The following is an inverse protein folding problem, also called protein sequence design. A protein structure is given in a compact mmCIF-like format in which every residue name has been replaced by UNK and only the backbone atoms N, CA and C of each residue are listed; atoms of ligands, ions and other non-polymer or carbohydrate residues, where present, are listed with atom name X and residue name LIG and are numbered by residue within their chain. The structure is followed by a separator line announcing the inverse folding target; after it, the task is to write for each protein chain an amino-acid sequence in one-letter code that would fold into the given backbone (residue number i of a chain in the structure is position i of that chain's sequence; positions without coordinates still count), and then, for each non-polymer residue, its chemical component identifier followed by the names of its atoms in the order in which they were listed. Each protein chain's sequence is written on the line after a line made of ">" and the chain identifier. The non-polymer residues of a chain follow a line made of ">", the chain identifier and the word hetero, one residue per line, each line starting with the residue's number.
data_IF_377961296742
#
_entry.id   IF_377961296742
#
_cell.length_a   1.000
_cell.length_b   1.000
_cell.length_c   1.000
_cell.angle_alpha   90.00
_cell.angle_beta   90.00
_cell.angle_gamma   90.00
#
_symmetry.space_group_name_H-M   'P 1'
#
loop_
_entity.id
_entity.type
_entity.pdbx_description
1 polymer ?
#
# COMPACT_ATOMS: atom_id res chain seq x y z
N UNK A 1 -19.54 -9.47 -19.54
CA UNK A 1 -19.72 -9.32 -18.03
C UNK A 1 -18.86 -9.89 -17.34
N UNK A 2 -17.02 -10.26 -17.97
CA UNK A 2 -15.95 -10.42 -16.89
C UNK A 2 -15.79 -9.64 -15.96
N UNK A 3 -15.33 -8.24 -16.08
CA UNK A 3 -15.18 -7.03 -15.02
C UNK A 3 -15.33 -7.29 -13.84
N UNK A 4 -16.34 -7.56 -13.56
CA UNK A 4 -17.48 -6.96 -12.26
C UNK A 4 -17.00 -8.19 -11.63
N UNK A 5 -16.59 -9.19 -11.85
CA UNK A 5 -16.21 -10.62 -10.65
C UNK A 5 -15.19 -10.23 -10.27
N UNK A 6 -14.05 -9.62 -11.30
CA UNK A 6 -12.73 -9.28 -10.65
C UNK A 6 -12.37 -8.33 -9.16
N UNK A 7 -13.91 -6.81 -9.52
CA UNK A 7 -13.89 -6.57 -8.53
C UNK A 7 -14.60 -7.06 -7.09
N UNK A 8 -16.09 -7.75 -7.19
CA UNK A 8 -16.67 -8.27 -6.28
C UNK A 8 -14.87 -9.21 -5.54
N UNK A 9 -14.15 -10.25 -6.00
CA UNK A 9 -13.58 -10.70 -5.73
C UNK A 9 -12.43 -9.84 -4.66
N UNK A 10 -12.12 -8.41 -5.21
CA UNK A 10 -10.94 -8.15 -4.37
C UNK A 10 -11.84 -7.47 -3.20
N UNK A 11 -12.81 -6.94 -3.25
CA UNK A 11 -14.19 -6.78 -2.21
C UNK A 11 -13.79 -8.07 -0.80
N UNK A 12 -14.52 -9.28 -1.47
CA UNK A 12 -14.29 -10.74 -0.88
C UNK A 12 -12.99 -10.71 0.01
N UNK A 13 -11.88 -10.22 -0.55
CA UNK A 13 -10.48 -10.57 -0.08
C UNK A 13 -10.14 -9.37 0.86
N UNK A 14 -10.71 -8.23 1.20
CA UNK A 14 -10.59 -7.18 1.74
C UNK A 14 -10.91 -7.89 2.87
N UNK A 15 -12.60 -8.41 2.81
CA UNK A 15 -13.58 -8.49 4.09
C UNK A 15 -13.07 -9.65 4.61
N UNK A 16 -12.48 -10.85 3.75
CA UNK A 16 -11.30 -11.59 4.43
C UNK A 16 -9.98 -11.42 5.54
N UNK A 17 -9.58 -10.50 4.70
CA UNK A 17 -8.92 -9.46 5.32
C UNK A 17 -8.38 -9.08 6.91
N UNK A 18 -9.99 -8.14 7.45
CA UNK A 18 -10.40 -7.71 8.21
C UNK A 18 -10.90 -8.69 9.02
N UNK A 19 -11.52 -10.11 8.98
CA UNK A 19 -11.43 -11.07 9.96
C UNK A 19 -10.03 -11.52 10.34
N UNK A 20 -9.02 -11.40 9.69
CA UNK A 20 -7.31 -11.78 9.75
C UNK A 20 -7.19 -10.78 11.44
N UNK A 21 -7.45 -9.55 11.07
CA UNK A 21 -7.31 -8.55 11.98
C UNK A 21 -7.93 -8.22 13.27
N UNK A 22 -9.35 -8.88 13.25
CA UNK A 22 -9.63 -8.58 14.81
C UNK A 22 -9.94 -9.73 15.14
N UNK A 23 -9.03 -11.08 15.07
CA UNK A 23 -8.11 -11.87 15.98
C UNK A 23 -7.14 -11.24 16.87
N UNK A 24 -6.79 -10.17 16.40
CA UNK A 24 -5.76 -9.08 17.65
C UNK A 24 -6.97 -8.34 18.01
N UNK A 25 -6.87 -8.01 19.25
CA UNK A 25 -7.72 -7.30 20.42
C UNK A 25 -7.96 -6.35 20.17
N UNK A 26 -9.02 -5.18 19.96
CA UNK A 26 -8.79 -3.93 19.39
C UNK A 26 -8.13 -3.16 20.92
N UNK A 27 -7.04 -2.84 20.80
CA UNK A 27 -6.33 -1.51 22.06
C UNK A 27 -7.55 -0.44 21.59
N UNK A 28 -7.91 0.12 22.50
CA UNK A 28 -8.74 1.27 22.72
C UNK A 28 -8.80 2.20 21.80
N UNK A 29 -9.49 2.39 20.82
CA UNK A 29 -9.50 3.57 20.04
C UNK A 29 -8.77 4.64 20.03
N UNK A 30 -7.71 4.83 19.31
CA UNK A 30 -6.76 5.65 19.38
C UNK A 30 -6.43 5.77 17.90
N UNK A 31 -6.08 7.02 17.47
CA UNK A 31 -5.81 7.46 15.69
C UNK A 31 -4.55 6.54 15.74
N UNK A 32 -4.28 5.36 14.77
CA UNK A 32 -2.94 5.01 14.81
C UNK A 32 -1.96 5.76 14.78
N UNK A 33 -0.73 5.76 16.06
CA UNK A 33 0.20 6.29 15.74
C UNK A 33 0.75 5.98 14.46
N UNK A 34 1.52 7.26 13.77
CA UNK A 34 2.31 7.22 12.28
C UNK A 34 3.26 5.97 12.33
N UNK A 35 3.81 5.79 13.50
CA UNK A 35 4.90 5.07 13.98
C UNK A 35 4.37 3.44 13.95
N UNK A 36 2.92 3.47 13.75
CA UNK A 36 2.77 1.97 13.97
C UNK A 36 2.28 1.39 12.43
N UNK A 37 2.43 2.43 11.78
CA UNK A 37 2.01 1.93 10.49
C UNK A 37 3.16 1.93 9.02
N UNK A 38 3.04 0.55 8.75
CA UNK A 38 4.37 0.12 7.64
C UNK A 38 4.54 1.05 6.59
N UNK A 39 5.92 0.77 6.21
CA UNK A 39 5.93 1.34 4.72
C UNK A 39 5.21 1.24 3.10
N UNK A 40 4.78 0.03 3.50
CA UNK A 40 4.22 0.28 2.44
C UNK A 40 2.67 0.74 2.23
N UNK A 41 1.81 1.10 3.16
CA UNK A 41 0.86 1.61 3.23
C UNK A 41 0.94 3.27 3.96
N UNK A 42 2.52 4.01 4.13
CA UNK A 42 3.00 5.27 3.75
C UNK A 42 2.57 5.17 2.56
N UNK A 43 3.42 4.54 1.56
CA UNK A 43 3.34 4.59 0.41
C UNK A 43 2.04 4.65 -0.63
N UNK A 44 1.15 3.76 0.10
CA UNK A 44 -0.33 3.64 -0.67
C UNK A 44 -1.22 5.19 -0.36
N UNK A 45 -0.48 5.78 1.04
CA UNK A 45 -1.59 6.85 1.18
C UNK A 45 -1.26 7.97 0.62
N UNK A 46 0.45 8.05 0.29
CA UNK A 46 1.07 8.94 -0.68
C UNK A 46 0.51 8.94 -2.10
N UNK A 47 0.23 7.49 -2.55
CA UNK A 47 0.48 7.37 -4.18
C UNK A 47 -1.15 7.63 -4.39
N UNK A 48 -2.24 7.09 -3.18
CA UNK A 48 -3.33 7.58 -3.73
C UNK A 48 -4.09 8.80 -3.59
N UNK A 49 -3.36 9.35 -2.67
CA UNK A 49 -3.33 11.26 -2.28
C UNK A 49 -3.14 11.86 -3.57
N UNK A 50 -2.12 11.81 -4.41
CA UNK A 50 -1.61 11.82 -5.97
C UNK A 50 -2.85 11.55 -6.97
N UNK A 51 -3.23 10.47 -6.99
CA UNK A 51 -3.61 9.71 -7.92
C UNK A 51 -5.14 10.66 -7.85
N UNK A 52 -5.98 10.24 -6.81
CA UNK A 52 -7.49 10.85 -6.63
C UNK A 52 -7.46 12.66 -6.97
N UNK A 53 -6.60 12.77 -7.05
CA UNK A 53 -5.85 14.26 -7.25
C UNK A 53 -5.89 14.78 -9.07
N UNK A 54 -5.22 13.72 -9.14
CA UNK A 54 -4.83 13.65 -10.81
C UNK A 54 -5.91 12.62 -11.66
N UNK A 55 -6.53 12.72 -11.09
CA UNK A 55 -8.48 11.79 -10.92
C UNK A 55 -7.70 10.61 -12.16
N UNK A 56 -6.62 9.69 -11.36
CA UNK A 56 -6.04 8.38 -12.17
C UNK A 56 -6.69 7.41 -11.36
N UNK A 57 -7.89 7.31 -10.91
CA UNK A 57 -9.04 6.65 -10.13
C UNK A 57 -8.59 4.72 -10.73
N UNK A 58 -8.43 4.85 -12.62
CA UNK A 58 -8.11 3.40 -11.75
C UNK A 58 -6.30 2.49 -11.58
N UNK A 59 -5.37 3.33 -11.15
CA UNK A 59 -4.17 3.24 -10.86
C UNK A 59 -4.62 3.14 -9.73
N UNK A 60 -5.41 3.77 -8.60
CA UNK A 60 -5.47 4.09 -7.49
C UNK A 60 -6.18 2.23 -6.85
N UNK A 61 -6.93 2.02 -7.92
CA UNK A 61 -7.64 0.59 -7.16
C UNK A 61 -6.84 -0.59 -7.78
N UNK A 62 -5.67 -0.53 -8.98
CA UNK A 62 -4.80 -1.49 -8.95
C UNK A 62 -3.73 -1.02 -8.00
N UNK A 63 -3.58 0.46 -7.35
CA UNK A 63 -2.42 0.13 -6.32
C UNK A 63 -3.13 -0.68 -5.31
N UNK A 64 -4.26 -0.39 -4.73
CA UNK A 64 -5.08 -1.51 -4.07
C UNK A 64 -5.61 -2.93 -3.94
N UNK A 65 -5.39 -2.96 -5.24
CA UNK A 65 -5.21 -4.74 -5.31
C UNK A 65 -3.87 -5.28 -5.03
N UNK A 66 -2.99 -4.71 -5.19
CA UNK A 66 -1.41 -4.51 -5.25
C UNK A 66 -1.35 -5.06 -3.56
N UNK A 67 -1.83 -3.60 -3.00
CA UNK A 67 -1.28 -3.48 -1.22
C UNK A 67 -1.92 -5.09 -0.75
N UNK A 68 -3.66 -4.94 -1.16
CA UNK A 68 -4.13 -6.46 -0.56
C UNK A 68 -3.73 -7.63 -0.71
N UNK A 69 -2.93 -7.96 -2.05
CA UNK A 69 -2.06 -9.08 -2.18
C UNK A 69 -1.24 -8.89 -0.95
N UNK A 70 -0.34 -8.45 -0.81
CA UNK A 70 0.60 -8.02 0.03
C UNK A 70 0.05 -8.53 1.52
N UNK A 71 -0.78 -7.83 1.77
CA UNK A 71 -1.13 -7.89 2.82
C UNK A 71 -1.61 -9.18 3.08
N UNK A 72 -2.00 -9.61 2.22
CA UNK A 72 -2.45 -11.28 2.39
C UNK A 72 -1.87 -12.07 2.56
N UNK A 73 -0.21 -11.93 1.68
CA UNK A 73 0.62 -12.87 1.72
C UNK A 73 1.76 -12.80 2.55
N UNK A 74 1.62 -11.59 3.71
CA UNK A 74 2.81 -11.36 4.88
C UNK A 74 1.60 -11.13 5.80
N UNK A 75 0.27 -11.51 5.98
CA UNK A 75 -0.34 -10.79 7.39
C UNK A 75 0.08 -10.56 8.67
N UNK A 76 1.06 -10.77 8.65
CA UNK A 76 2.07 -10.77 10.07
C UNK A 76 2.37 -9.04 10.18
N UNK A 77 3.05 -8.93 8.88
CA UNK A 77 3.73 -7.43 8.86
C UNK A 77 2.68 -6.35 8.45
N UNK A 78 1.17 -6.53 8.46
CA UNK A 78 0.54 -6.07 8.45
C UNK A 78 -0.23 -5.24 9.79
N UNK A 79 -0.06 -4.64 10.64
CA UNK A 79 -1.09 -4.21 11.79
C UNK A 79 -2.60 -3.61 11.19
N UNK A 80 -3.47 -3.87 12.51
CA UNK A 80 -4.94 -3.27 12.44
C UNK A 80 -4.70 -1.73 12.13
N UNK A 81 -3.64 -1.10 12.56
CA UNK A 81 -3.33 0.46 12.20
C UNK A 81 -3.22 0.58 10.92
N UNK A 82 -2.81 -0.28 10.07
CA UNK A 82 -2.22 -0.11 8.84
C UNK A 82 -3.84 -0.58 8.03
N UNK A 83 -4.52 -0.95 8.43
CA UNK A 83 -5.94 -1.88 7.82
C UNK A 83 -6.39 -0.81 7.99
N UNK A 84 -6.79 -0.15 9.36
CA UNK A 84 -7.49 1.17 9.47
C UNK A 84 -6.98 2.29 8.45
N UNK A 85 -5.79 2.36 8.38
CA UNK A 85 -5.49 3.65 7.21
C UNK A 85 -6.08 3.07 5.83
N UNK A 86 -5.80 1.85 5.44
CA UNK A 86 -6.50 1.45 4.04
C UNK A 86 -7.73 1.52 4.14
N UNK A 87 -8.70 1.26 5.03
CA UNK A 87 -9.88 1.38 4.68
C UNK A 87 -10.59 2.53 4.54
N UNK A 88 -9.79 3.58 5.01
CA UNK A 88 -9.92 5.41 5.49
C UNK A 88 -9.51 5.43 3.93
N UNK A 89 -8.57 5.21 3.29
CA UNK A 89 -8.25 5.39 1.57
C UNK A 89 -9.26 4.94 0.69
N UNK A 90 -9.96 3.49 1.23
CA UNK A 90 -10.62 2.68 0.07
C UNK A 90 -12.42 4.26 0.36
N UNK A 91 -12.28 4.51 1.58
CA UNK A 91 -13.53 4.92 1.60
C UNK A 91 -14.38 5.82 0.44
N UNK A 92 -13.78 6.76 -0.06
CA UNK A 92 -13.97 7.90 -1.47
C UNK A 92 -14.97 6.68 -2.32
N UNK A 93 -13.89 5.41 -2.54
CA UNK A 93 -14.16 4.21 -3.77
C UNK A 93 -15.56 3.31 -3.37
N UNK A 94 -15.39 2.95 -2.27
CA UNK A 94 -16.37 1.35 -1.45
C UNK A 94 -16.81 2.14 -0.06
N UNK A 95 -17.53 3.42 -0.03
CA UNK A 95 -18.13 3.59 0.97
C UNK A 95 -18.80 2.79 1.85
N UNK A 96 -19.38 2.56 1.53
CA UNK A 96 -20.65 1.14 2.57
C UNK A 96 -19.27 -0.09 2.95
N UNK A 97 -19.07 -0.46 2.11
CA UNK A 97 -18.09 -1.70 2.36
C UNK A 97 -17.04 -1.39 4.03
N UNK A 98 -16.54 0.18 3.39
CA UNK A 98 -15.41 1.18 4.40
C UNK A 98 -16.09 1.13 5.75
N UNK A 99 -17.66 1.91 5.80
CA UNK A 99 -18.41 2.03 6.67
C UNK A 99 -18.14 0.32 7.49
N UNK A 100 -18.92 -0.31 6.98
CA UNK A 100 -19.00 -1.76 7.97
C UNK A 100 -17.47 -2.21 8.35
N UNK A 101 -16.41 -2.29 8.11
CA UNK A 101 -15.51 -2.62 8.23
C UNK A 101 -15.12 -1.59 9.63
N UNK A 102 -14.96 -0.48 9.43
CA UNK A 102 -15.03 0.69 10.47
C UNK A 102 -15.45 0.63 11.69
N UNK A 103 -17.05 -0.03 11.42
CA UNK A 103 -17.41 -0.47 12.81
C UNK A 103 -16.93 -2.07 13.37
N UNK A 104 -17.06 -2.34 12.12
CA UNK A 104 -16.01 -3.60 12.51
C UNK A 104 -15.10 -3.46 13.77
N UNK A 105 -14.49 -2.63 13.46
CA UNK A 105 -13.34 -2.18 13.93
C UNK A 105 -13.30 -1.56 15.57
N UNK A 106 -14.61 -1.04 15.99
CA UNK A 106 -15.20 -0.82 16.97
C UNK A 106 -15.30 0.64 16.73
N UNK A 107 -14.73 1.08 15.91
CA UNK A 107 -15.53 3.36 16.05
C UNK A 107 -16.49 2.90 15.91
N UNK A 108 -17.14 4.12 16.62
CA UNK A 108 -18.66 4.50 16.56
C UNK A 108 -19.39 5.40 15.78
N UNK A 109 -18.40 6.40 14.99
CA UNK A 109 -18.67 7.39 13.98
C UNK A 109 -18.69 7.19 12.92
N UNK A 110 -18.57 7.27 11.81
CA UNK A 110 -18.82 7.23 10.62
C UNK A 110 -17.20 7.71 9.87
N UNK A 111 -16.75 6.60 9.15
CA UNK A 111 -15.09 6.87 8.51
C UNK A 111 -15.62 8.35 7.61
N UNK A 112 -16.83 8.78 7.13
CA UNK A 112 -16.97 9.97 6.30
C UNK A 112 -16.54 11.27 7.58
N UNK A 113 -16.43 10.97 8.51
CA UNK A 113 -16.31 12.41 9.69
C UNK A 113 -14.24 12.02 9.78
N UNK A 114 -13.98 10.53 9.70
CA UNK A 114 -12.13 10.68 9.78
C UNK A 114 -11.40 11.93 8.78
N UNK A 115 -10.83 12.11 9.35
CA UNK A 115 -9.12 12.71 8.42
C UNK A 115 -9.17 11.99 7.56
N UNK A 116 -8.45 12.35 6.45
CA UNK A 116 -7.90 12.41 5.51
C UNK A 116 -6.38 11.63 5.67
N UNK A 117 -5.86 9.94 6.28
CA UNK A 117 -4.67 9.95 6.31
C UNK A 117 -3.45 10.54 5.79
N UNK A 118 -2.56 10.92 6.66
CA UNK A 118 -1.11 11.28 6.38
C UNK A 118 0.03 9.98 6.10
N UNK A 119 1.11 10.39 5.35
CA UNK A 119 2.25 9.35 5.41
C UNK A 119 3.48 10.31 6.20
N UNK A 120 4.58 9.55 6.30
CA UNK A 120 5.76 10.31 6.80
C UNK A 120 6.71 9.70 5.13
N UNK A 121 7.54 11.09 4.91
CA UNK A 121 8.34 10.69 3.89
C UNK A 121 9.77 10.01 3.83
N UNK A 122 9.85 10.39 5.31
CA UNK A 122 11.28 9.25 5.24
C UNK A 122 10.99 7.87 5.40
N UNK A 123 9.61 7.43 6.08
CA UNK A 123 9.26 6.00 5.91
C UNK A 123 9.26 5.33 4.46
N UNK A 124 8.88 6.09 3.25
CA UNK A 124 9.01 5.92 1.98
C UNK A 124 10.57 6.15 0.95
N UNK A 125 11.35 6.40 2.04
CA UNK A 125 12.45 6.14 1.36
C UNK A 125 12.97 4.97 1.07
N UNK A 126 13.63 4.73 -0.01
CA UNK A 126 14.11 3.73 -0.48
C UNK A 126 15.78 3.80 -0.29
N UNK A 127 16.33 3.03 0.06
CA UNK A 127 18.07 2.92 0.29
C UNK A 127 18.67 2.18 -1.24
N UNK A 128 17.69 1.77 -1.86
CA UNK A 128 17.96 0.88 -2.85
C UNK A 128 17.29 1.29 -4.47
N UNK A 129 17.56 1.29 -5.41
CA UNK A 129 16.47 0.99 -6.67
C UNK A 129 17.37 -0.03 -7.07
N UNK A 130 15.97 -0.44 -7.94
CA UNK A 130 16.57 -1.07 -9.31
C UNK A 130 17.25 -0.45 -10.46
N UNK A 131 18.25 -1.29 -11.11
CA UNK A 131 19.07 -0.46 -11.86
C UNK A 131 19.10 -1.47 -13.19
N UNK A 132 18.30 -1.11 -14.21
CA UNK A 132 18.21 -1.96 -15.06
C UNK A 132 19.46 -1.80 -16.59
N UNK A 133 20.16 -2.99 -16.49
CA UNK A 133 21.10 -2.73 -17.33
C UNK A 133 21.10 -2.97 -19.02
N UNK A 134 21.45 -2.13 -19.82
CA UNK A 134 20.91 -2.32 -21.14
C UNK A 134 22.41 -2.49 -22.14
N UNK A 135 22.18 -3.22 -23.18
CA UNK A 135 23.49 -3.62 -23.91
C UNK A 135 22.84 -3.43 -25.19
N UNK A 136 22.99 -2.55 -26.47
CA UNK A 136 22.61 -2.03 -27.43
C UNK A 136 20.74 -1.46 -27.42
N UNK A 137 20.18 -0.93 -26.08
CA UNK A 137 19.06 -1.00 -25.90
C UNK A 137 18.49 -2.61 -25.65
N UNK A 138 18.69 -3.77 -25.30
CA UNK A 138 18.48 -4.98 -25.03
C UNK A 138 18.24 -4.76 -23.62
N UNK A 139 17.64 -5.06 -22.72
CA UNK A 139 17.79 -5.49 -21.72
C UNK A 139 18.64 -6.78 -21.46
N UNK A 140 20.09 -6.92 -20.36
CA UNK A 140 20.45 -8.02 -19.99
C UNK A 140 20.70 -8.49 -18.82
N UNK A 141 20.53 -7.56 -17.72
CA UNK A 141 19.98 -7.15 -16.05
C UNK A 141 19.31 -6.40 -15.25
N UNK A 142 18.98 -6.89 -14.05
CA UNK A 142 18.96 -5.90 -12.93
C UNK A 142 19.53 -6.11 -12.02
N UNK A 143 19.94 -5.33 -11.51
CA UNK A 143 20.96 -4.97 -10.38
C UNK A 143 20.23 -4.29 -9.23
N UNK A 144 20.34 -4.68 -8.04
CA UNK A 144 19.89 -3.33 -6.74
C UNK A 144 20.81 -2.89 -6.02
N UNK A 145 21.21 -1.54 -6.49
CA UNK A 145 21.67 -0.26 -6.25
C UNK A 145 21.54 0.12 -5.23
N UNK A 146 22.49 0.85 -4.23
CA UNK A 146 22.23 2.13 -3.30
C UNK A 146 21.48 3.35 -4.16
N UNK A 147 20.86 4.18 -3.90
CA UNK A 147 20.07 5.40 -4.24
C UNK A 147 21.22 6.59 -4.29
N UNK A 148 22.05 6.68 -4.15
CA UNK A 148 23.09 7.60 -3.53
C UNK A 148 24.38 7.22 -4.58
N UNK A 149 24.37 5.72 -5.55
CA UNK A 149 25.15 5.00 -5.85
C UNK A 149 26.05 6.17 -7.23
N UNK A 150 27.55 6.51 -7.22
CA UNK A 150 28.01 7.43 -7.98
C UNK A 150 28.10 6.64 -9.04
N UNK A 151 28.67 7.40 -10.64
CA UNK A 151 28.28 6.52 -11.86
C UNK A 151 29.41 5.81 -11.84
N UNK A 152 30.71 5.75 -11.70
CA UNK A 152 31.77 5.24 -11.56
C UNK A 152 31.23 3.36 -10.74
N UNK A 153 31.18 3.65 -9.51
CA UNK A 153 30.49 2.33 -9.14
C UNK A 153 29.15 1.88 -9.56
N UNK A 154 28.50 2.37 -10.07
CA UNK A 154 27.01 2.06 -11.00
C UNK A 154 27.51 1.02 -12.25
N UNK A 155 28.55 1.74 -13.13
CA UNK A 155 29.35 1.17 -14.22
C UNK A 155 29.79 0.00 -13.71
N UNK A 156 30.79 -0.24 -13.12
CA UNK A 156 31.60 -1.37 -11.79
C UNK A 156 30.49 -2.54 -11.58
N UNK A 157 29.69 -2.21 -11.21
CA UNK A 157 28.44 -3.30 -10.38
C UNK A 157 28.00 -3.60 -11.80
N UNK A 158 27.37 -2.92 -12.71
CA UNK A 158 26.82 -3.37 -14.29
C UNK A 158 27.40 -3.86 -15.33
N UNK A 159 29.17 -3.88 -14.74
CA UNK A 159 29.81 -4.93 -15.91
C UNK A 159 30.22 -6.31 -15.06
N UNK A 160 30.11 -5.72 -13.88
CA UNK A 160 30.12 -7.38 -12.95
C UNK A 160 29.09 -8.01 -12.93
N UNK A 161 27.85 -7.81 -13.70
CA UNK A 161 26.86 -8.61 -13.18
C UNK A 161 27.13 -9.32 -14.39
N UNK A 162 25.84 -10.55 -14.41
CA UNK A 162 26.53 -11.32 -15.29
C UNK A 162 24.68 -11.49 -16.37
#
# INVERSE_FOLDING_TARGET
>A
MKGIVGVRRFIDKVWKLSASQQASKPAQAAVPALASVNKRTHALVKKISEDILAFKFNTSIAAYMEYVNAATADAEKFSLADFEVFVKLLSPFAPHIAEELWELMGHRESISKEPWPTFDPKMIVEDRVQLVVQINGKVRDQIMVAIDINQAEATRVAVASE
#
